data_IF_750011914247
#
_entry.id   IF_750011914247
#
_cell.length_a   1.000
_cell.length_b   1.000
_cell.length_c   1.000
_cell.angle_alpha   90.00
_cell.angle_beta   90.00
_cell.angle_gamma   90.00
#
_symmetry.space_group_name_H-M   'P 1'
#
loop_
_entity.id
_entity.type
_entity.pdbx_description
1 polymer ?
#
# COMPACT_ATOMS: atom_id res chain seq x y z
N UNK A 1 -1.93 -0.77 -3.36
CA UNK A 1 -0.70 0.07 -4.60
C UNK A 1 -1.06 1.23 -4.31
N UNK A 2 -0.02 2.06 -4.27
CA UNK A 2 0.23 3.27 -4.40
C UNK A 2 -0.82 4.37 -5.04
N UNK A 3 -2.03 5.01 -4.07
CA UNK A 3 -2.90 6.16 -5.52
C UNK A 3 -1.80 6.70 -6.27
N UNK A 4 -2.35 6.52 -7.77
CA UNK A 4 -1.48 7.37 -8.42
C UNK A 4 -0.29 7.10 -9.21
N UNK A 5 0.19 5.06 -8.88
CA UNK A 5 1.36 4.82 -9.40
C UNK A 5 0.57 4.65 -10.77
N UNK A 6 1.59 4.53 -11.84
CA UNK A 6 2.03 4.27 -12.61
C UNK A 6 1.23 3.08 -12.93
N UNK A 7 0.54 2.84 -14.70
CA UNK A 7 -0.27 1.41 -15.17
C UNK A 7 0.30 0.00 -14.62
N UNK A 8 1.41 0.21 -14.79
CA UNK A 8 2.34 -0.92 -15.02
C UNK A 8 3.02 -1.78 -13.55
N UNK A 9 3.45 -0.50 -12.73
CA UNK A 9 3.40 -0.56 -11.30
C UNK A 9 3.15 -2.40 -10.48
N UNK A 10 1.87 -2.41 -10.40
CA UNK A 10 1.94 -3.74 -9.84
C UNK A 10 2.48 -5.03 -10.56
N UNK A 11 2.35 -4.86 -11.62
CA UNK A 11 2.73 -6.34 -12.92
C UNK A 11 4.60 -5.80 -12.79
N UNK A 12 5.29 -4.92 -12.58
CA UNK A 12 6.85 -4.38 -12.38
C UNK A 12 6.64 -4.89 -10.91
N UNK A 13 6.02 -5.20 -10.03
CA UNK A 13 6.10 -5.50 -8.56
C UNK A 13 5.73 -7.02 -8.28
N UNK A 14 4.66 -7.39 -9.17
CA UNK A 14 5.00 -8.96 -8.97
C UNK A 14 5.63 -9.84 -9.84
N UNK A 15 6.18 -9.21 -10.83
CA UNK A 15 7.22 -9.75 -11.89
C UNK A 15 8.62 -9.58 -10.99
N UNK A 16 8.96 -8.99 -9.84
CA UNK A 16 10.24 -8.85 -9.16
C UNK A 16 9.90 -9.73 -8.03
N UNK A 17 8.74 -10.24 -7.54
CA UNK A 17 8.97 -10.73 -6.41
C UNK A 17 8.95 -12.35 -7.54
N UNK A 18 8.38 -12.51 -8.44
CA UNK A 18 8.71 -13.64 -8.66
C UNK A 18 9.94 -13.75 -9.47
N UNK A 19 10.56 -13.01 -10.11
CA UNK A 19 12.32 -13.31 -10.46
C UNK A 19 12.57 -13.10 -8.83
N UNK A 20 12.99 -12.51 -7.73
CA UNK A 20 13.58 -12.57 -6.77
C UNK A 20 13.81 -13.56 -6.36
N UNK A 21 12.22 -14.49 -5.91
CA UNK A 21 12.08 -15.86 -5.35
C UNK A 21 12.93 -17.04 -6.38
N UNK A 22 12.51 -17.15 -7.53
CA UNK A 22 13.26 -17.99 -8.84
C UNK A 22 14.83 -17.44 -8.66
N UNK A 23 15.52 -16.34 -8.77
CA UNK A 23 16.55 -16.43 -8.61
C UNK A 23 17.90 -16.15 -7.53
N UNK A 24 16.89 -15.93 -6.13
CA UNK A 24 17.67 -15.74 -5.10
C UNK A 24 18.17 -17.05 -4.36
N UNK A 25 19.23 -17.41 -4.08
CA UNK A 25 19.34 -18.71 -3.49
C UNK A 25 19.58 -18.69 -1.71
N UNK A 26 18.83 -17.69 -1.17
CA UNK A 26 18.33 -17.84 -0.12
C UNK A 26 17.17 -18.86 0.15
N UNK A 27 15.98 -18.40 -1.05
CA UNK A 27 14.73 -18.95 -1.19
C UNK A 27 15.27 -20.81 -1.43
N UNK A 28 15.48 -21.20 -0.18
CA UNK A 28 15.68 -22.83 -0.58
C UNK A 28 14.27 -23.51 0.01
N UNK A 29 13.82 -23.13 0.26
CA UNK A 29 11.85 -23.53 0.96
C UNK A 29 10.69 -23.68 -0.40
N UNK A 30 10.78 -24.40 -1.24
CA UNK A 30 9.89 -24.64 -2.41
C UNK A 30 8.49 -24.55 -2.09
N UNK A 31 8.19 -24.83 -0.86
CA UNK A 31 6.63 -24.00 -0.01
C UNK A 31 6.20 -22.44 -0.41
N UNK A 32 7.81 -22.83 0.48
CA UNK A 32 7.22 -20.19 0.51
C UNK A 32 7.71 -20.35 -0.78
N UNK A 33 8.45 -20.56 -1.58
CA UNK A 33 8.05 -20.46 -3.37
C UNK A 33 7.12 -19.89 -3.58
N UNK A 34 6.33 -21.28 -3.85
CA UNK A 34 5.19 -21.47 -4.45
C UNK A 34 3.64 -20.46 -3.95
N UNK A 35 4.35 -20.40 -2.61
CA UNK A 35 3.03 -19.35 -1.63
C UNK A 35 3.70 -17.56 -1.92
N UNK A 36 4.43 -17.56 -2.39
CA UNK A 36 5.43 -16.36 -2.73
C UNK A 36 5.13 -15.90 -4.05
N UNK A 37 5.00 -16.86 -5.29
CA UNK A 37 4.16 -16.76 -6.61
C UNK A 37 2.92 -16.50 -6.43
N UNK A 38 2.28 -17.48 -5.84
CA UNK A 38 1.00 -17.11 -5.50
C UNK A 38 0.32 -15.84 -5.58
N UNK A 39 1.08 -15.33 -4.25
CA UNK A 39 0.82 -13.98 -3.46
C UNK A 39 1.16 -13.39 -4.62
N UNK A 40 2.07 -12.85 -5.62
CA UNK A 40 2.28 -11.94 -6.65
C UNK A 40 1.54 -12.19 -7.70
N UNK A 41 0.71 -13.09 -8.30
CA UNK A 41 -0.17 -13.22 -9.04
C UNK A 41 -1.60 -12.33 -8.72
N UNK A 42 -1.92 -12.58 -7.32
CA UNK A 42 -3.09 -11.80 -7.00
C UNK A 42 -2.65 -10.85 -6.79
N UNK A 43 -1.70 -10.26 -6.22
CA UNK A 43 -1.37 -8.86 -6.20
C UNK A 43 -1.44 -7.95 -7.42
N UNK A 44 -0.66 -9.19 -8.91
CA UNK A 44 -1.29 -8.57 -9.96
C UNK A 44 -2.42 -8.31 -10.27
N UNK A 45 -3.16 -9.27 -10.00
CA UNK A 45 -4.69 -9.02 -10.30
C UNK A 45 -5.75 -8.20 -9.37
N UNK A 46 -5.31 -7.79 -8.46
CA UNK A 46 -5.78 -6.88 -7.55
C UNK A 46 -5.40 -5.27 -7.82
N UNK A 47 -6.88 -4.73 -8.14
CA UNK A 47 -6.59 -3.31 -8.70
C UNK A 47 -7.88 -2.08 -7.97
N UNK A 48 -7.15 -1.19 -7.40
CA UNK A 48 -8.11 -0.24 -6.71
C UNK A 48 -7.41 0.99 -6.69
N UNK A 49 -6.47 1.34 -7.95
CA UNK A 49 -5.89 3.03 -8.10
C UNK A 49 -6.45 3.59 -8.89
N UNK A 50 -7.62 4.25 -8.07
CA UNK A 50 -8.46 4.75 -8.66
C UNK A 50 -9.53 5.66 -7.67
N UNK A 51 -9.22 7.20 -7.89
CA UNK A 51 -9.49 7.94 -7.13
C UNK A 51 -10.85 8.40 -7.78
N UNK A 52 -12.30 8.47 -6.94
CA UNK A 52 -13.16 9.32 -8.07
C UNK A 52 -13.21 10.98 -8.26
N UNK A 53 -13.79 11.52 -8.91
CA UNK A 53 -13.91 12.92 -9.06
C UNK A 53 -14.94 13.25 -7.91
N UNK A 54 -13.91 14.10 -6.93
CA UNK A 54 -14.31 14.67 -5.59
C UNK A 54 -15.19 15.88 -5.63
N UNK A 55 -15.03 15.99 -6.77
CA UNK A 55 -15.97 17.92 -7.42
C UNK A 55 -16.78 17.48 -7.83
N UNK A 56 -17.91 16.22 -7.87
CA UNK A 56 -19.37 15.57 -8.03
C UNK A 56 -19.91 15.42 -6.89
N UNK A 57 -20.99 15.61 -7.15
CA UNK A 57 -22.05 14.98 -5.91
C UNK A 57 -23.20 14.49 -6.74
N UNK A 58 -23.45 13.35 -6.56
CA UNK A 58 -23.18 12.24 -6.08
C UNK A 58 -20.83 11.84 -6.85
N UNK A 59 -20.45 11.55 -6.43
CA UNK A 59 -18.76 11.34 -6.29
C UNK A 59 -18.76 10.49 -7.82
N UNK A 60 -18.11 10.62 -8.86
CA UNK A 60 -18.22 9.85 -9.70
C UNK A 60 -16.99 9.13 -9.77
N UNK A 61 -16.61 7.63 -9.93
CA UNK A 61 -15.79 6.70 -9.55
C UNK A 61 -15.61 6.27 -11.32
N UNK A 62 -14.06 5.65 -11.22
CA UNK A 62 -13.33 6.25 -12.68
C UNK A 62 -12.74 4.63 -12.53
N UNK A 63 -12.28 4.14 -13.81
CA UNK A 63 -12.06 3.07 -14.07
C UNK A 63 -10.03 3.62 -13.86
N UNK A 64 -9.41 2.02 -13.90
CA UNK A 64 -7.58 2.38 -13.73
C UNK A 64 -7.35 2.27 -15.29
N UNK A 65 -6.44 2.66 -15.45
CA UNK A 65 -5.73 2.54 -16.79
C UNK A 65 -4.77 1.01 -16.64
N UNK A 66 -4.63 0.17 -17.72
CA UNK A 66 -4.66 -1.14 -17.62
C UNK A 66 -2.94 -0.63 -18.06
N UNK A 67 -1.97 -1.91 -17.62
CA UNK A 67 -0.88 -1.82 -17.70
C UNK A 67 -0.60 -2.84 -19.71
N UNK A 68 -0.28 -2.05 -20.40
CA UNK A 68 0.36 -2.94 -21.55
C UNK A 68 1.38 -3.36 -21.79
N UNK A 69 2.04 -3.74 -21.19
CA UNK A 69 3.49 -4.18 -21.32
C UNK A 69 3.53 -5.64 -20.84
N UNK A 70 4.13 -6.70 -21.50
CA UNK A 70 4.45 -8.11 -21.25
C UNK A 70 4.53 -7.90 -19.84
N UNK A 71 4.47 -9.51 -19.33
CA UNK A 71 5.68 -9.43 -18.06
C UNK A 71 6.66 -10.53 -18.37
N UNK A 72 6.95 -10.22 -17.80
CA UNK A 72 8.39 -10.69 -17.51
C UNK A 72 8.38 -12.32 -17.20
N UNK A 73 7.83 -12.53 -15.88
CA UNK A 73 7.46 -13.73 -16.01
C UNK A 73 6.24 -14.35 -16.44
N UNK A 74 5.99 -15.76 -16.95
CA UNK A 74 5.19 -16.54 -17.96
C UNK A 74 3.92 -16.48 -16.58
N UNK A 75 3.97 -16.57 -15.40
CA UNK A 75 2.93 -17.10 -14.64
C UNK A 75 2.46 -15.42 -14.26
N UNK A 76 2.20 -14.43 -14.88
CA UNK A 76 1.41 -13.30 -14.48
C UNK A 76 1.12 -13.40 -16.11
N UNK A 77 1.02 -14.02 -17.39
CA UNK A 77 0.60 -14.15 -18.21
C UNK A 77 -0.92 -14.33 -18.71
N UNK A 78 -1.99 -13.78 -19.22
CA UNK A 78 -3.36 -13.81 -18.75
C UNK A 78 -3.77 -12.92 -17.71
N UNK A 79 -3.16 -12.63 -16.37
CA UNK A 79 -3.51 -11.95 -15.01
C UNK A 79 -3.92 -10.79 -15.78
N UNK A 80 -4.84 -10.36 -16.01
CA UNK A 80 -5.73 -8.91 -16.48
C UNK A 80 -7.07 -8.63 -15.11
N UNK A 81 -6.29 -7.26 -14.62
CA UNK A 81 -7.15 -6.66 -13.58
C UNK A 81 -8.26 -6.42 -14.21
N UNK A 82 -9.54 -6.52 -13.17
CA UNK A 82 -10.84 -6.33 -13.46
C UNK A 82 -10.93 -5.24 -12.69
N UNK A 83 -11.53 -4.31 -13.97
CA UNK A 83 -12.55 -3.17 -12.96
C UNK A 83 -13.59 -3.29 -12.28
N UNK A 84 -13.58 -2.08 -11.33
CA UNK A 84 -14.91 -2.09 -10.22
C UNK A 84 -16.14 -2.18 -11.18
N UNK A 85 -17.14 -3.19 -11.38
CA UNK A 85 -18.50 -3.13 -11.76
C UNK A 85 -19.28 -1.75 -11.56
N UNK A 86 -19.10 -1.29 -10.23
CA UNK A 86 -19.48 0.25 -9.38
C UNK A 86 -19.25 0.99 -10.74
N UNK A 87 -18.17 0.64 -11.08
CA UNK A 87 -17.35 1.92 -11.59
C UNK A 87 -18.24 2.07 -13.61
N UNK A 88 -18.33 3.30 -13.83
CA UNK A 88 -19.04 3.59 -15.70
C UNK A 88 -18.11 3.29 -16.48
N UNK A 89 -18.14 2.77 -17.37
CA UNK A 89 -17.21 2.14 -18.67
C UNK A 89 -16.73 3.10 -19.09
N UNK A 90 -17.27 4.04 -18.82
CA UNK A 90 -16.30 5.70 -19.87
C UNK A 90 -15.37 6.53 -19.22
N UNK A 91 -15.15 6.09 -17.92
CA UNK A 91 -13.91 7.69 -17.31
C UNK A 91 -13.08 6.59 -16.57
N UNK A 92 -11.69 7.35 -16.89
CA UNK A 92 -10.25 6.30 -16.32
C UNK A 92 -9.75 7.45 -15.71
N UNK A 93 -8.96 6.77 -14.70
CA UNK A 93 -8.31 8.14 -14.10
C UNK A 93 -6.94 8.28 -14.31
N UNK A 94 -6.03 9.39 -14.96
CA UNK A 94 -4.55 9.64 -15.29
C UNK A 94 -4.05 10.64 -14.91
N UNK A 95 -3.41 10.67 -13.72
CA UNK A 95 -2.63 11.52 -12.63
C UNK A 95 -2.09 12.65 -14.12
N UNK A 96 -1.68 12.33 -15.15
CA UNK A 96 -1.08 12.86 -15.96
C UNK A 96 -2.08 13.66 -16.68
N UNK A 97 -2.97 13.59 -17.21
CA UNK A 97 -4.39 13.63 -17.83
C UNK A 97 -5.24 15.34 -16.73
N UNK A 98 -5.51 16.33 -18.43
CA UNK A 98 -6.04 17.16 -17.18
C UNK A 98 -7.50 17.22 -16.49
N UNK A 99 -7.44 17.34 -15.60
CA UNK A 99 -8.49 16.74 -14.43
C UNK A 99 -8.51 15.67 -14.18
N UNK A 100 -7.19 14.55 -14.42
CA UNK A 100 -7.26 13.72 -13.86
C UNK A 100 -8.16 12.41 -14.57
N UNK A 101 -8.47 12.69 -16.25
CA UNK A 101 -9.51 11.87 -16.33
C UNK A 101 -9.07 11.80 -18.03
N UNK A 102 -9.44 10.36 -18.62
CA UNK A 102 -9.28 10.16 -19.87
C UNK A 102 -10.72 9.57 -20.02
N UNK A 103 -10.97 9.61 -21.42
CA UNK A 103 -12.14 9.04 -21.57
C UNK A 103 -12.01 7.12 -22.20
N UNK A 104 -12.47 6.42 -22.17
CA UNK A 104 -12.54 5.19 -23.14
C UNK A 104 -12.01 5.41 -24.42
N UNK A 105 -11.11 4.89 -25.01
CA UNK A 105 -10.22 4.71 -26.34
C UNK A 105 -9.04 6.12 -26.19
N UNK A 106 -9.06 7.31 -25.51
CA UNK A 106 -8.54 8.26 -25.86
C UNK A 106 -7.10 7.97 -25.31
N UNK A 107 -6.99 6.60 -24.80
CA UNK A 107 -5.11 6.43 -24.64
C UNK A 107 -5.48 5.02 -24.76
N UNK A 108 -4.77 3.99 -25.12
CA UNK A 108 -4.75 2.74 -25.50
C UNK A 108 -4.87 1.64 -24.03
N UNK A 109 -3.94 2.60 -23.13
CA UNK A 109 -4.09 1.84 -21.64
C UNK A 109 -5.84 1.62 -21.10
N UNK A 110 -6.82 2.50 -21.61
CA UNK A 110 -8.03 2.47 -21.39
C UNK A 110 -8.72 0.68 -21.69
N UNK A 111 -8.07 -0.25 -22.59
CA UNK A 111 -8.14 -1.22 -23.13
C UNK A 111 -7.45 -2.38 -22.30
N UNK A 112 -7.89 -3.67 -21.85
CA UNK A 112 -7.02 -4.64 -21.41
C UNK A 112 -5.94 -4.80 -22.61
N UNK A 113 -4.63 -5.90 -21.89
CA UNK A 113 -3.49 -5.81 -23.10
C UNK A 113 -4.44 -7.09 -24.31
N UNK A 114 -3.67 -6.98 -25.40
CA UNK A 114 -4.48 -8.72 -26.57
C UNK A 114 -6.04 -7.79 -26.90
N UNK A 115 -6.89 -6.74 -25.97
CA UNK A 115 -8.05 -5.89 -26.93
C UNK A 115 -7.69 -6.18 -28.65
N UNK A 116 -8.46 -6.57 -29.40
CA UNK A 116 -8.72 -6.63 -30.31
C UNK A 116 -10.33 -5.74 -31.11
N UNK A 117 -10.78 -4.66 -31.96
CA UNK A 117 -11.92 -4.68 -32.22
C UNK A 117 -12.35 -5.18 -33.34
N UNK A 118 -12.34 -6.59 -33.06
CA UNK A 118 -13.35 -7.09 -34.21
C UNK A 118 -14.76 -7.64 -33.38
N UNK A 119 -16.27 -7.42 -34.13
CA UNK A 119 -17.00 -7.41 -33.43
C UNK A 119 -17.51 -8.73 -32.47
N UNK A 120 -18.81 -8.17 -32.45
CA UNK A 120 -19.91 -9.35 -31.55
C UNK A 120 -19.28 -9.68 -30.16
N UNK A 121 -20.03 -9.58 -29.11
CA UNK A 121 -20.24 -10.10 -27.87
C UNK A 121 -19.35 -11.58 -27.85
N UNK A 122 -18.31 -11.35 -26.65
CA UNK A 122 -17.82 -12.46 -26.01
C UNK A 122 -17.78 -11.80 -24.12
N UNK A 123 -18.98 -11.71 -24.05
CA UNK A 123 -19.02 -12.09 -22.27
C UNK A 123 -17.85 -12.34 -21.72
N UNK A 124 -17.16 -10.87 -21.15
CA UNK A 124 -16.12 -11.49 -20.20
C UNK A 124 -15.71 -12.86 -19.62
N UNK A 125 -14.85 -13.59 -19.86
CA UNK A 125 -14.61 -14.91 -19.91
C UNK A 125 -14.50 -14.90 -18.19
N UNK A 126 -15.83 -14.81 -17.51
CA UNK A 126 -15.33 -15.32 -15.58
C UNK A 126 -14.94 -16.33 -15.78
N UNK A 127 -13.51 -16.21 -15.03
CA UNK A 127 -12.95 -17.48 -13.74
C UNK A 127 -14.20 -18.08 -13.13
N UNK A 128 -14.60 -19.07 -13.89
CA UNK A 128 -15.41 -20.40 -13.10
C UNK A 128 -14.14 -20.78 -11.38
N UNK A 129 -14.96 -20.34 -10.71
CA UNK A 129 -14.60 -20.72 -9.04
C UNK A 129 -15.30 -21.67 -9.19
N UNK A 130 -15.19 -22.73 -9.49
CA UNK A 130 -15.88 -24.05 -9.19
C UNK A 130 -15.48 -24.35 -7.54
N UNK A 131 -15.91 -23.51 -6.60
CA UNK A 131 -16.33 -23.86 -5.40
C UNK A 131 -18.02 -24.53 -5.10
N UNK A 132 -17.21 -25.92 -5.19
CA UNK A 132 -18.86 -26.99 -4.89
C UNK A 132 -18.27 -26.90 -3.22
N UNK A 133 -19.20 -26.46 -2.29
CA UNK A 133 -19.44 -27.08 -0.95
C UNK A 133 -20.02 -28.46 -1.25
N UNK A 134 -19.88 -29.30 0.04
CA UNK A 134 -19.75 -30.38 0.76
C UNK A 134 -18.51 -31.04 0.13
N UNK A 135 -17.85 -31.79 1.39
CA UNK A 135 -18.39 -32.62 2.59
C UNK A 135 -17.05 -32.54 3.67
N UNK A 136 -17.50 -32.27 5.23
CA UNK A 136 -16.35 -33.03 6.25
C UNK A 136 -15.79 -34.06 5.77
N UNK A 137 -14.47 -34.48 5.63
CA UNK A 137 -13.59 -35.42 6.32
C UNK A 137 -11.88 -34.41 6.62
N UNK A 138 -11.81 -34.46 7.92
CA UNK A 138 -10.55 -34.54 8.91
C UNK A 138 -9.40 -35.00 8.29
N UNK A 139 -8.62 -33.65 8.22
CA UNK A 139 -7.05 -33.62 8.21
C UNK A 139 -6.94 -33.03 9.64
N UNK A 140 -6.28 -33.64 10.27
CA UNK A 140 -6.01 -33.26 11.71
C UNK A 140 -5.20 -32.07 11.94
N UNK A 141 -5.48 -31.33 12.73
CA UNK A 141 -5.12 -29.99 12.61
C UNK A 141 -3.19 -30.05 13.23
N UNK A 142 -2.56 -30.45 13.02
CA UNK A 142 -1.14 -30.96 14.13
C UNK A 142 -0.74 -29.15 14.81
N UNK A 143 -1.54 -29.22 15.90
CA UNK A 143 -1.03 -28.41 17.20
C UNK A 143 0.69 -27.73 16.85
N UNK A 144 0.63 -26.98 15.64
CA UNK A 144 2.24 -26.26 15.93
C UNK A 144 2.01 -25.97 16.91
N UNK A 145 3.08 -26.00 18.26
CA UNK A 145 3.09 -25.28 19.44
C UNK A 145 4.49 -24.99 19.08
N UNK A 146 4.57 -23.89 19.08
CA UNK A 146 5.36 -22.33 18.66
C UNK A 146 6.72 -22.37 19.62
N UNK A 147 7.54 -23.79 19.96
CA UNK A 147 8.59 -23.51 20.95
C UNK A 147 9.36 -22.93 20.55
N UNK A 148 10.05 -21.67 20.99
CA UNK A 148 11.56 -20.60 21.44
C UNK A 148 12.11 -20.55 19.72
N UNK A 149 12.20 -19.82 19.33
CA UNK A 149 12.63 -19.33 18.14
C UNK A 149 13.71 -17.85 18.90
N UNK A 150 14.19 -18.42 19.51
CA UNK A 150 16.03 -18.02 20.33
C UNK A 150 16.23 -17.05 18.79
N UNK A 151 15.69 -15.70 18.56
CA UNK A 151 16.63 -14.92 16.94
C UNK A 151 17.62 -14.01 17.93
N UNK A 152 18.72 -13.96 17.52
CA UNK A 152 19.83 -13.49 17.41
C UNK A 152 19.20 -12.02 16.70
N UNK A 153 19.71 -10.89 16.71
CA UNK A 153 19.04 -9.70 15.97
C UNK A 153 20.17 -9.35 14.76
N UNK A 154 19.16 -9.64 13.70
CA UNK A 154 20.14 -8.98 12.32
C UNK A 154 18.71 -8.34 11.50
N UNK A 155 19.05 -6.92 11.35
CA UNK A 155 18.79 -5.69 11.31
C UNK A 155 17.63 -5.60 10.25
N UNK A 156 15.90 -5.75 10.30
CA UNK A 156 15.20 -5.35 10.00
C UNK A 156 15.02 -4.37 9.74
N UNK A 157 15.07 -3.11 8.48
CA UNK A 157 14.48 -2.03 8.49
C UNK A 157 13.18 -1.70 8.89
N UNK A 158 12.71 -1.67 10.22
CA UNK A 158 11.32 -2.34 11.07
C UNK A 158 10.23 -1.20 10.73
N UNK A 159 9.11 -2.14 10.62
CA UNK A 159 7.89 -1.19 10.95
C UNK A 159 7.57 -0.80 12.19
N UNK A 160 7.64 0.59 12.77
CA UNK A 160 7.31 1.21 14.03
C UNK A 160 6.24 -0.14 14.38
N UNK A 161 5.98 -1.05 15.40
CA UNK A 161 4.55 -1.42 15.92
C UNK A 161 4.69 -0.58 17.38
N UNK A 162 2.98 0.09 17.29
CA UNK A 162 2.75 0.63 18.75
C UNK A 162 1.75 0.33 19.26
N UNK A 163 1.26 -1.57 19.40
CA UNK A 163 0.40 -1.90 20.04
C UNK A 163 0.31 -2.32 21.26
N UNK A 164 1.82 -1.69 21.93
CA UNK A 164 1.65 -1.82 23.45
C UNK A 164 1.53 -0.12 23.98
N UNK A 165 1.31 0.58 22.95
CA UNK A 165 1.22 2.37 23.30
C UNK A 165 0.03 2.62 23.09
N UNK A 166 -1.30 2.51 23.74
CA UNK A 166 -2.66 2.81 23.49
C UNK A 166 -2.51 4.68 23.50
N UNK A 167 -2.17 5.51 24.06
CA UNK A 167 -1.86 6.50 23.80
C UNK A 167 -1.13 7.43 23.28
N UNK A 168 -0.80 6.46 22.34
CA UNK A 168 0.25 6.58 21.06
C UNK A 168 -0.14 5.59 19.92
N UNK A 169 -1.05 5.08 19.74
CA UNK A 169 -1.56 4.39 18.16
C UNK A 169 -1.81 4.93 17.35
N UNK A 170 -1.72 5.57 17.32
CA UNK A 170 -2.56 6.74 15.65
C UNK A 170 -0.93 7.78 15.05
N UNK A 171 -0.04 7.29 14.98
CA UNK A 171 1.18 8.50 14.51
C UNK A 171 0.94 8.68 12.88
N UNK A 172 -0.07 8.57 12.40
CA UNK A 172 -0.45 9.00 11.18
C UNK A 172 -0.43 10.55 10.51
N UNK A 173 0.09 10.35 9.27
CA UNK A 173 0.63 11.72 8.31
C UNK A 173 -0.63 11.99 7.72
N UNK A 174 -1.06 13.47 7.50
CA UNK A 174 -1.70 13.74 6.00
C UNK A 174 -1.06 14.81 5.19
N UNK A 175 -0.98 14.94 3.69
CA UNK A 175 -0.66 15.69 3.37
C UNK A 175 -1.37 16.30 2.25
N UNK A 176 -1.77 17.72 1.55
CA UNK A 176 -2.42 18.64 1.17
C UNK A 176 -2.55 20.01 1.29
N UNK A 177 -3.04 20.21 0.58
CA UNK A 177 -3.13 21.65 -0.18
C UNK A 177 -4.45 22.63 0.60
N UNK A 178 -4.39 23.57 1.31
CA UNK A 178 -4.95 24.54 1.84
C UNK A 178 -5.73 24.04 3.39
N UNK A 179 -5.03 23.02 4.48
CA UNK A 179 -5.11 22.17 5.35
C UNK A 179 -5.01 24.23 6.49
N UNK A 180 -5.77 23.45 6.94
CA UNK A 180 -6.16 24.73 8.47
C UNK A 180 -6.89 26.09 7.83
N UNK A 181 -7.29 26.39 6.54
CA UNK A 181 -7.65 27.38 6.16
C UNK A 181 -6.76 28.42 4.91
N UNK A 182 -5.76 27.82 5.15
CA UNK A 182 -4.81 28.24 4.45
C UNK A 182 -5.15 28.05 2.73
N UNK A 183 -4.34 28.92 1.97
CA UNK A 183 -4.68 28.83 0.41
C UNK A 183 -4.60 27.46 0.26
N UNK A 184 -5.38 27.12 -0.82
CA UNK A 184 -5.00 25.57 -1.73
C UNK A 184 -3.91 24.97 -2.26
N UNK A 185 -3.19 26.19 -2.91
CA UNK A 185 -1.86 26.03 -3.55
C UNK A 185 -0.83 26.60 -2.18
N UNK A 186 -1.02 26.16 -0.69
CA UNK A 186 0.01 25.58 0.29
C UNK A 186 0.17 24.40 1.00
N UNK A 187 0.56 23.73 0.49
CA UNK A 187 1.11 22.14 0.66
C UNK A 187 1.33 22.33 2.24
N UNK A 188 0.98 21.52 3.23
CA UNK A 188 1.91 20.79 4.26
C UNK A 188 1.23 19.96 4.76
N UNK A 189 2.30 19.14 5.57
CA UNK A 189 1.92 17.94 6.23
C UNK A 189 1.62 18.34 7.69
N UNK A 190 0.68 17.20 8.18
CA UNK A 190 0.12 17.16 9.80
C UNK A 190 -0.16 15.96 9.86
N UNK A 191 -0.30 15.68 11.74
CA UNK A 191 -0.53 14.50 12.23
C UNK A 191 -2.32 14.37 12.33
N UNK A 192 -3.01 13.31 12.01
CA UNK A 192 -4.11 13.28 11.80
C UNK A 192 -4.73 13.17 12.75
N UNK A 193 -4.30 12.33 13.77
CA UNK A 193 -4.48 12.46 15.51
C UNK A 193 -3.67 13.60 16.08
N UNK A 194 -4.59 14.94 15.81
CA UNK A 194 -4.59 16.04 16.80
C UNK A 194 -4.31 15.89 18.46
N UNK A 195 -5.05 14.68 18.72
CA UNK A 195 -5.41 14.63 19.72
C UNK A 195 -4.21 13.77 20.44
N UNK A 196 -3.74 12.74 20.28
CA UNK A 196 -2.79 12.01 20.60
C UNK A 196 -1.13 12.52 20.25
N UNK A 197 -1.15 13.40 19.04
CA UNK A 197 -0.30 13.68 18.49
C UNK A 197 -0.30 15.52 17.86
N UNK A 198 -0.64 16.36 19.02
CA UNK A 198 -0.93 17.37 18.87
C UNK A 198 0.82 18.65 18.00
N UNK A 199 0.84 18.82 16.90
CA UNK A 199 1.72 19.24 16.44
C UNK A 199 1.04 20.31 15.28
N UNK A 200 1.42 21.66 14.95
CA UNK A 200 0.93 22.39 13.85
C UNK A 200 1.68 21.92 12.74
N UNK A 201 1.09 22.48 11.62
CA UNK A 201 1.14 21.47 10.56
C UNK A 201 2.56 22.63 9.78
N UNK A 202 3.29 21.54 9.08
CA UNK A 202 4.52 22.05 8.55
C UNK A 202 5.13 21.56 6.92
N UNK A 203 5.22 22.63 6.49
CA UNK A 203 6.07 22.50 4.57
C UNK A 203 7.18 21.31 4.43
N UNK A 204 7.43 21.12 5.51
CA UNK A 204 8.97 19.94 5.94
C UNK A 204 8.34 19.22 6.48
N UNK A 205 8.65 17.73 5.71
CA UNK A 205 8.32 16.53 6.70
C UNK A 205 8.82 15.96 8.15
N UNK A 206 10.40 16.46 7.90
CA UNK A 206 10.95 15.48 8.53
C UNK A 206 10.75 16.82 9.94
N UNK A 207 9.84 17.87 10.05
CA UNK A 207 9.58 18.62 11.10
C UNK A 207 8.34 17.53 12.08
N UNK A 208 7.06 17.22 11.09
CA UNK A 208 6.12 16.69 11.79
C UNK A 208 6.81 15.08 12.18
N UNK A 209 7.42 14.76 11.32
CA UNK A 209 8.03 12.89 11.59
C UNK A 209 8.94 12.95 13.10
N UNK A 210 9.71 14.04 13.00
CA UNK A 210 10.42 14.52 14.29
C UNK A 210 9.85 14.11 15.63
N UNK A 211 8.85 15.22 15.53
CA UNK A 211 7.82 15.63 16.68
C UNK A 211 7.05 14.55 17.12
N UNK A 212 6.77 13.51 16.45
CA UNK A 212 5.92 12.54 16.22
C UNK A 212 7.27 11.36 16.89
N UNK A 213 7.85 11.59 16.78
CA UNK A 213 9.07 10.24 17.62
C UNK A 213 9.69 10.65 18.56
N UNK A 214 9.57 12.15 19.56
CA UNK A 214 9.48 12.81 20.56
C UNK A 214 8.09 12.46 21.34
N UNK A 215 7.04 12.65 20.47
CA UNK A 215 5.64 11.87 21.19
C UNK A 215 6.01 10.60 21.79
N UNK A 216 5.89 9.81 20.60
CA UNK A 216 6.44 8.01 21.30
C UNK A 216 7.52 8.02 22.10
N UNK A 217 8.42 8.67 22.30
CA UNK A 217 9.17 8.69 23.24
C UNK A 217 8.88 8.91 24.33
N UNK A 218 8.04 9.95 24.56
CA UNK A 218 6.96 10.17 25.64
C UNK A 218 6.15 8.44 26.45
N UNK A 219 5.62 8.70 25.13
CA UNK A 219 4.60 7.27 25.97
C UNK A 219 5.59 5.84 26.26
N UNK A 220 6.80 6.03 25.26
CA UNK A 220 7.60 4.84 25.73
C UNK A 220 8.07 4.92 27.07
N UNK A 221 8.72 6.44 27.89
CA UNK A 221 9.04 6.40 29.41
C UNK A 221 7.86 6.44 29.80
N UNK A 222 6.61 6.53 29.97
CA UNK A 222 5.02 6.10 30.59
C UNK A 222 4.92 4.62 30.45
N UNK A 223 5.17 4.05 29.66
CA UNK A 223 5.06 2.75 29.30
C UNK A 223 5.85 1.78 29.96
N UNK A 224 7.53 2.75 30.19
CA UNK A 224 8.90 1.51 30.45
C UNK A 224 9.34 2.09 31.78
N UNK A 225 8.71 2.51 32.91
CA UNK A 225 9.46 3.07 33.99
C UNK A 225 10.38 4.28 33.63
N UNK A 226 10.25 5.19 32.94
CA UNK A 226 10.92 6.89 32.35
C UNK A 226 11.91 5.83 31.50
N UNK A 227 12.28 4.53 30.94
CA UNK A 227 12.92 4.24 30.03
C UNK A 227 13.07 5.23 28.82
N UNK A 228 13.99 5.27 27.82
CA UNK A 228 13.63 6.21 26.86
C UNK A 228 13.85 4.95 25.60
N UNK A 229 13.76 3.51 25.63
CA UNK A 229 13.59 2.56 24.90
C UNK A 229 12.79 1.33 25.25
N UNK A 230 12.00 0.93 24.77
CA UNK A 230 11.18 -0.26 25.05
C UNK A 230 11.99 -1.68 24.27
N UNK A 231 11.73 -2.59 25.02
CA UNK A 231 12.63 -4.12 24.28
C UNK A 231 12.20 -3.68 22.70
N UNK A 232 11.45 -3.22 21.83
CA UNK A 232 11.15 -3.83 20.54
C UNK A 232 11.69 -2.41 19.79
N UNK A 233 12.53 -1.61 20.42
CA UNK A 233 13.81 -0.11 19.79
C UNK A 233 12.27 0.91 19.36
N UNK A 234 11.64 1.06 19.38
CA UNK A 234 10.40 1.92 18.96
C UNK A 234 10.80 2.64 18.69
N UNK A 235 11.30 3.86 20.01
CA UNK A 235 11.99 5.10 19.38
C UNK A 235 12.85 5.30 18.72
N UNK A 236 14.20 4.44 18.37
CA UNK A 236 14.83 4.09 17.45
C UNK A 236 14.52 3.93 16.34
N UNK A 237 14.08 2.76 16.39
CA UNK A 237 13.19 2.80 14.96
C UNK A 237 12.40 4.04 14.18
N UNK A 238 11.50 4.87 15.13
CA UNK A 238 11.12 5.79 14.54
C UNK A 238 11.90 7.08 14.38
N UNK A 239 13.11 7.03 14.71
CA UNK A 239 14.16 8.16 14.68
C UNK A 239 14.82 7.48 13.49
N UNK A 240 15.14 6.55 12.93
CA UNK A 240 15.84 5.96 12.33
C UNK A 240 14.96 6.24 10.72
N UNK A 241 13.80 5.70 10.75
CA UNK A 241 12.69 6.68 9.71
C UNK A 241 12.70 7.72 9.26
N UNK A 242 12.63 8.16 10.26
CA UNK A 242 12.39 9.92 10.17
C UNK A 242 13.20 10.54 9.38
N UNK A 243 14.97 10.09 9.80
CA UNK A 243 16.13 9.72 9.11
C UNK A 243 15.88 9.59 7.59
N UNK A 244 15.70 8.42 7.53
CA UNK A 244 15.53 7.61 6.17
C UNK A 244 14.80 8.67 5.35
N UNK A 245 13.39 9.26 5.68
CA UNK A 245 12.67 10.10 4.57
C UNK A 245 13.49 11.27 4.65
N UNK A 246 14.32 11.84 5.57
CA UNK A 246 14.62 13.43 5.40
C UNK A 246 14.05 14.30 5.10
N UNK A 247 14.52 15.57 4.88
CA UNK A 247 13.81 16.84 4.32
C UNK A 247 13.23 16.81 3.10
N UNK A 248 11.91 16.50 3.25
CA UNK A 248 10.85 16.39 2.39
C UNK A 248 9.92 17.13 2.44
N UNK A 249 9.88 18.31 0.89
CA UNK A 249 9.20 19.56 1.36
C UNK A 249 7.82 18.99 0.10
N UNK A 250 6.51 19.52 0.53
CA UNK A 250 5.40 19.10 -0.83
C UNK A 250 5.31 17.95 -1.45
N UNK A 251 5.66 16.76 -0.62
CA UNK A 251 5.53 15.47 -1.21
C UNK A 251 4.91 14.78 -0.57
N UNK A 252 3.49 14.20 -1.10
CA UNK A 252 2.65 13.27 -0.29
C UNK A 252 3.25 12.21 0.04
N UNK A 253 4.02 11.32 -1.36
CA UNK A 253 4.68 10.26 -1.15
C UNK A 253 5.47 9.93 -0.19
N UNK A 254 6.15 10.83 0.61
CA UNK A 254 6.87 10.67 1.88
C UNK A 254 5.97 10.26 2.68
N UNK A 255 4.71 11.09 3.36
CA UNK A 255 4.21 11.25 4.55
C UNK A 255 3.10 9.61 3.75
N UNK A 256 3.07 9.26 2.78
CA UNK A 256 2.38 7.55 2.73
C UNK A 256 3.35 6.82 3.07
N UNK A 257 4.63 6.98 2.71
CA UNK A 257 6.13 5.92 3.22
C UNK A 257 6.06 6.03 4.49
N UNK A 258 5.65 6.60 5.77
CA UNK A 258 5.53 7.22 6.87
C UNK A 258 4.28 6.32 7.20
N UNK A 259 3.20 6.17 6.58
CA UNK A 259 2.02 5.70 7.08
C UNK A 259 2.14 4.58 6.85
N UNK A 260 2.67 3.96 5.68
CA UNK A 260 2.86 2.11 5.51
C UNK A 260 4.07 1.59 6.58
N UNK A 261 4.60 2.39 6.89
CA UNK A 261 5.76 1.58 8.52
C UNK A 261 4.85 1.78 9.57
N UNK A 262 4.35 2.70 9.98
CA UNK A 262 3.74 2.66 11.38
C UNK A 262 2.34 1.92 11.11
N UNK A 263 2.11 1.28 12.52
CA UNK A 263 1.28 -0.13 12.74
C UNK A 263 0.44 1.02 13.49
N UNK A 264 -0.43 1.37 13.81
CA UNK A 264 -1.56 1.86 14.69
C UNK A 264 -2.05 0.30 15.15
N UNK A 265 -2.64 0.37 16.21
CA UNK A 265 -3.42 -1.10 16.51
C UNK A 265 -4.75 -0.70 16.18
N UNK A 266 -5.93 -1.59 14.92
CA UNK A 266 -6.60 -1.30 14.36
C UNK A 266 -7.77 -1.83 15.60
#
# INVERSE_FOLDING_TARGET
ILAAARPCARQDLADEVITTVKTNPDFKDETLRKALIEWAKVLCGAEKNTHPIYANSPQTPRNFLYCLKKPVNEELDGIIPVQDPANGPELFFDPKAPGGTVKLDQVPETRPRGFSKSGKNSTGSQIKTNLSETTNQDLTVANITISNITTTPTKSAGSIDLSKLPECDDPSIEFGGGMKNRKATDYTYATRNQKQFPHGEAQNLQIITRAICDIILHCVKKANNDKDEDEQGTVRKCREMSEKLGVKKKDGKAADEWNLKVRSSS
#
